data_IF_957188514247
#
_entry.id   IF_957188514247
#
_cell.length_a   1.000
_cell.length_b   1.000
_cell.length_c   1.000
_cell.angle_alpha   90.00
_cell.angle_beta   90.00
_cell.angle_gamma   90.00
#
_symmetry.space_group_name_H-M   'P 1'
#
loop_
_entity.id
_entity.type
_entity.pdbx_description
1 polymer ?
#
# COMPACT_ATOMS: atom_id res chain seq x y z
N UNK A 1 -13.34 -19.87 8.18
CA UNK A 1 -12.36 -20.60 9.30
C UNK A 1 -12.82 -20.61 9.79
N UNK A 2 -12.47 -21.57 10.82
CA UNK A 2 -13.34 -21.85 12.52
C UNK A 2 -12.69 -21.07 13.20
N UNK A 3 -13.66 -19.96 14.10
CA UNK A 3 -12.53 -19.34 15.48
C UNK A 3 -12.02 -19.81 16.20
N UNK A 4 -11.72 -21.26 15.98
CA UNK A 4 -10.85 -22.20 17.11
C UNK A 4 -9.23 -21.91 16.64
N UNK A 5 -8.93 -21.59 15.06
CA UNK A 5 -7.71 -21.35 14.79
C UNK A 5 -7.15 -20.33 15.00
N UNK A 6 -8.31 -18.86 15.04
CA UNK A 6 -7.81 -17.69 15.90
C UNK A 6 -7.57 -17.03 17.38
N UNK A 7 -8.59 -18.33 17.93
CA UNK A 7 -7.99 -18.38 19.48
C UNK A 7 -6.82 -19.04 20.27
N UNK A 8 -6.69 -20.19 18.87
CA UNK A 8 -5.18 -20.62 18.77
C UNK A 8 -4.01 -19.87 18.79
N UNK A 9 -4.45 -18.84 17.30
CA UNK A 9 -3.26 -18.00 17.34
C UNK A 9 -3.07 -17.02 18.48
N UNK A 10 -4.06 -17.09 18.94
CA UNK A 10 -4.19 -15.46 20.16
C UNK A 10 -3.28 -16.45 21.27
N UNK A 11 -3.70 -17.58 22.15
CA UNK A 11 -2.90 -18.00 22.99
C UNK A 11 -1.68 -18.33 22.92
N UNK A 12 -1.12 -18.71 21.80
CA UNK A 12 0.46 -19.15 21.53
C UNK A 12 1.09 -17.28 21.31
N UNK A 13 0.60 -16.32 20.56
CA UNK A 13 0.74 -15.16 20.92
C UNK A 13 1.02 -14.42 21.90
N UNK A 14 0.03 -14.85 22.86
CA UNK A 14 -0.04 -14.04 24.42
C UNK A 14 1.12 -15.09 25.01
N UNK A 15 1.35 -16.05 24.86
CA UNK A 15 2.27 -17.13 26.08
C UNK A 15 3.66 -16.32 25.50
N UNK A 16 4.13 -16.42 23.94
CA UNK A 16 5.13 -15.53 23.33
C UNK A 16 5.75 -14.44 23.61
N UNK A 17 4.25 -13.48 24.19
CA UNK A 17 4.12 -12.29 24.64
C UNK A 17 4.49 -12.54 25.87
N UNK A 18 4.28 -13.26 26.84
CA UNK A 18 4.58 -13.54 28.25
C UNK A 18 6.01 -13.49 28.37
N UNK A 19 6.50 -14.83 27.71
CA UNK A 19 8.13 -15.00 27.50
C UNK A 19 8.64 -14.09 27.35
N UNK A 20 8.75 -13.37 26.34
CA UNK A 20 9.35 -11.86 25.71
C UNK A 20 9.28 -10.80 26.75
N UNK A 21 7.81 -10.47 27.69
CA UNK A 21 8.22 -9.86 28.69
C UNK A 21 9.02 -10.46 29.51
N UNK A 22 8.92 -11.70 29.97
CA UNK A 22 10.13 -12.05 31.24
C UNK A 22 11.29 -11.76 30.84
N UNK A 23 11.77 -12.12 29.48
CA UNK A 23 13.41 -12.04 28.72
C UNK A 23 13.84 -10.52 29.38
N UNK A 24 12.74 -9.40 29.13
CA UNK A 24 13.03 -8.19 29.02
C UNK A 24 13.35 -7.76 30.79
N UNK A 25 12.57 -8.32 31.77
CA UNK A 25 12.53 -7.17 32.87
C UNK A 25 12.01 -8.70 33.43
N UNK A 26 13.26 -8.91 34.15
CA UNK A 26 13.61 -10.53 34.91
C UNK A 26 13.57 -9.97 36.57
N UNK A 27 12.75 -8.73 36.90
CA UNK A 27 12.04 -8.29 37.99
C UNK A 27 10.73 -8.96 38.61
N UNK A 28 9.92 -9.62 37.22
CA UNK A 28 8.63 -10.13 37.53
C UNK A 28 8.89 -11.55 37.59
N UNK A 29 9.98 -12.34 37.84
CA UNK A 29 9.85 -13.66 38.33
C UNK A 29 9.88 -13.06 40.14
N UNK A 30 10.54 -11.72 40.59
CA UNK A 30 11.32 -11.96 41.78
C UNK A 30 10.03 -11.67 42.92
N UNK A 31 9.83 -12.30 43.57
CA UNK A 31 8.53 -12.80 44.58
C UNK A 31 8.79 -11.94 45.85
N UNK A 32 7.84 -11.52 46.11
CA UNK A 32 7.92 -10.63 47.64
C UNK A 32 9.17 -10.71 48.43
N UNK A 33 9.90 -10.42 49.08
CA UNK A 33 10.35 -10.50 49.96
C UNK A 33 12.35 -11.03 49.83
N UNK A 34 12.14 -11.15 48.03
CA UNK A 34 13.92 -11.72 47.42
C UNK A 34 14.53 -10.69 47.29
N UNK A 35 15.81 -10.33 47.75
CA UNK A 35 16.58 -9.03 47.17
C UNK A 35 16.60 -9.26 45.84
N UNK A 36 16.38 -7.61 45.34
CA UNK A 36 16.45 -7.04 44.06
C UNK A 36 17.03 -7.51 42.98
N UNK A 37 17.06 -7.64 41.63
CA UNK A 37 17.76 -8.56 40.78
C UNK A 37 19.39 -7.86 40.78
N UNK A 38 20.42 -8.08 40.65
CA UNK A 38 21.38 -7.55 40.52
C UNK A 38 21.54 -6.50 39.35
N UNK A 39 21.87 -5.04 39.30
CA UNK A 39 22.23 -4.02 38.49
C UNK A 39 22.30 -4.52 37.03
N UNK A 40 22.22 -4.52 35.57
CA UNK A 40 22.88 -4.70 34.52
C UNK A 40 23.96 -4.45 34.71
N UNK A 41 24.69 -5.65 34.34
CA UNK A 41 26.33 -5.41 33.60
C UNK A 41 26.44 -3.89 32.49
N UNK A 42 27.40 -3.76 33.07
CA UNK A 42 28.06 -2.28 31.73
C UNK A 42 28.40 -3.08 30.72
N UNK A 43 27.27 -2.59 29.94
CA UNK A 43 27.00 -3.20 28.35
C UNK A 43 27.99 -2.25 27.82
N UNK A 44 28.79 -2.58 26.79
CA UNK A 44 29.22 -2.43 25.52
C UNK A 44 27.80 -1.77 24.57
N UNK A 45 28.46 -0.62 23.29
CA UNK A 45 27.21 -0.20 22.82
C UNK A 45 26.99 -1.83 21.81
N UNK A 46 27.74 -2.46 20.95
CA UNK A 46 27.46 -3.64 20.31
C UNK A 46 26.72 -4.43 21.03
N UNK A 47 26.72 -4.90 22.56
CA UNK A 47 26.30 -5.96 23.06
C UNK A 47 24.54 -5.15 23.80
N UNK A 48 24.84 -3.97 23.54
CA UNK A 48 23.22 -3.20 24.17
C UNK A 48 22.38 -3.09 22.85
N UNK A 49 23.56 -2.54 21.08
CA UNK A 49 22.57 -3.04 20.36
C UNK A 49 21.78 -4.16 19.95
N UNK A 50 22.81 -5.57 19.81
CA UNK A 50 22.32 -6.48 19.93
C UNK A 50 21.29 -7.00 20.77
N UNK A 51 21.07 -6.53 21.80
CA UNK A 51 20.21 -6.77 22.35
C UNK A 51 19.19 -6.13 22.57
N UNK A 52 18.86 -4.94 22.15
CA UNK A 52 17.70 -4.16 21.33
C UNK A 52 17.27 -4.46 20.06
N UNK A 53 18.18 -5.18 19.31
CA UNK A 53 17.96 -5.78 17.99
C UNK A 53 17.25 -7.17 18.32
N UNK A 54 17.58 -8.26 19.01
CA UNK A 54 16.73 -9.30 19.07
C UNK A 54 15.32 -8.81 19.89
N UNK A 55 15.32 -8.25 20.83
CA UNK A 55 14.21 -7.74 21.49
C UNK A 55 13.25 -6.88 20.38
N UNK A 56 13.42 -6.28 19.35
CA UNK A 56 13.03 -5.24 18.31
C UNK A 56 12.41 -6.49 17.49
N UNK A 57 13.27 -7.12 16.82
CA UNK A 57 12.33 -8.13 16.08
C UNK A 57 11.66 -8.90 16.70
N UNK A 58 11.48 -9.52 17.90
CA UNK A 58 10.95 -10.53 18.67
C UNK A 58 9.53 -9.30 18.63
N UNK A 59 9.25 -8.56 19.43
CA UNK A 59 8.14 -7.55 19.44
C UNK A 59 7.30 -7.35 18.13
N UNK A 60 8.13 -7.47 16.63
CA UNK A 60 7.84 -6.80 15.66
C UNK A 60 7.06 -8.31 15.19
N UNK A 61 7.14 -9.49 15.33
CA UNK A 61 6.88 -10.49 15.21
C UNK A 61 5.55 -10.97 16.07
N UNK A 62 5.22 -10.70 16.85
CA UNK A 62 4.30 -10.53 18.27
C UNK A 62 3.41 -9.47 17.61
N UNK A 63 3.45 -8.54 17.22
CA UNK A 63 2.84 -6.99 16.52
C UNK A 63 2.19 -7.77 15.73
N UNK A 64 2.57 -8.66 14.37
CA UNK A 64 2.67 -8.56 13.46
C UNK A 64 1.23 -9.98 13.47
N UNK A 65 1.67 -10.91 14.87
CA UNK A 65 0.58 -12.01 15.15
C UNK A 65 -0.38 -11.34 15.50
N UNK A 66 -0.32 -10.04 16.69
CA UNK A 66 -1.48 -9.62 17.30
C UNK A 66 -2.66 -9.12 16.19
N UNK A 67 -2.08 -8.18 15.19
CA UNK A 67 -2.69 -7.64 14.06
C UNK A 67 -3.34 -8.70 13.50
N UNK A 68 -3.09 -9.71 12.95
CA UNK A 68 -3.87 -10.85 12.53
C UNK A 68 -4.84 -11.58 12.98
N UNK A 69 -4.58 -11.70 14.58
CA UNK A 69 -5.72 -11.42 15.70
C UNK A 69 -6.64 -10.78 15.78
N UNK A 70 -6.19 -9.35 15.78
CA UNK A 70 -7.17 -8.48 15.88
C UNK A 70 -8.39 -8.46 14.21
N UNK A 71 -7.73 -8.38 13.14
CA UNK A 71 -8.39 -8.67 12.08
C UNK A 71 -9.26 -9.83 11.82
N UNK A 72 -8.83 -11.19 12.14
CA UNK A 72 -9.63 -12.12 12.00
C UNK A 72 -10.97 -12.11 13.13
N UNK A 73 -11.01 -11.99 14.29
CA UNK A 73 -11.61 -12.25 15.77
C UNK A 73 -13.03 -11.08 14.96
N UNK A 74 -14.28 -12.19 15.34
CA UNK A 74 -15.59 -11.55 15.29
C UNK A 74 -16.13 -10.88 16.39
N UNK A 75 -15.42 -11.51 17.80
CA UNK A 75 -16.33 -11.37 18.96
C UNK A 75 -15.81 -10.11 19.68
N UNK A 76 -16.67 -8.94 19.56
CA UNK A 76 -16.31 -7.26 20.00
C UNK A 76 -15.85 -7.24 21.40
N UNK A 77 -15.84 -7.80 22.42
CA UNK A 77 -15.14 -7.72 23.77
C UNK A 77 -14.23 -8.33 23.44
N UNK A 78 -13.30 -9.76 23.15
CA UNK A 78 -12.35 -10.65 23.14
C UNK A 78 -11.35 -9.52 22.21
N UNK A 79 -11.86 -9.01 20.94
CA UNK A 79 -11.75 -7.78 19.51
C UNK A 79 -10.83 -6.58 20.48
N UNK A 80 -11.36 -5.83 20.78
CA UNK A 80 -11.25 -4.59 22.47
C UNK A 80 -9.95 -5.40 22.94
N UNK A 81 -10.09 -6.15 23.80
CA UNK A 81 -8.56 -6.70 24.44
C UNK A 81 -7.64 -6.77 23.99
N UNK A 82 -7.75 -7.70 22.33
CA UNK A 82 -6.35 -7.94 21.68
C UNK A 82 -5.85 -6.44 21.22
N UNK A 83 -6.50 -5.62 20.98
CA UNK A 83 -6.66 -4.06 20.33
C UNK A 83 -5.64 -3.61 21.40
N UNK A 84 -6.55 -3.84 22.63
CA UNK A 84 -5.55 -2.94 23.66
C UNK A 84 -3.84 -3.59 24.20
N UNK A 85 -3.71 -4.67 23.68
CA UNK A 85 -2.47 -5.43 24.13
C UNK A 85 -1.57 -5.38 22.75
N UNK A 86 -2.22 -5.45 21.60
CA UNK A 86 -1.71 -4.70 20.29
C UNK A 86 -0.77 -2.67 19.93
N UNK A 87 -1.76 -2.35 21.11
CA UNK A 87 -1.55 -1.06 20.93
C UNK A 87 -0.22 -0.86 21.69
N UNK A 88 -0.30 -1.28 23.65
CA UNK A 88 0.66 -1.78 23.81
C UNK A 88 1.90 -2.20 23.29
N UNK A 89 1.91 -3.21 22.50
CA UNK A 89 3.16 -3.86 21.70
C UNK A 89 3.94 -3.04 20.78
N UNK A 90 2.87 -2.38 20.27
CA UNK A 90 2.96 -1.40 19.28
C UNK A 90 4.32 0.24 19.73
N UNK A 91 3.77 0.31 20.93
CA UNK A 91 4.32 1.75 21.84
C UNK A 91 5.74 1.00 22.15
N UNK A 92 5.56 0.00 22.31
CA UNK A 92 7.29 -0.83 22.92
C UNK A 92 8.13 -1.30 21.63
N UNK A 93 7.69 -1.64 20.43
CA UNK A 93 8.62 -1.48 19.37
C UNK A 93 8.92 -0.21 18.74
N UNK A 94 8.03 0.96 19.16
CA UNK A 94 8.79 2.13 18.75
C UNK A 94 9.57 2.87 19.53
N UNK A 95 9.44 2.73 21.07
CA UNK A 95 10.40 2.68 22.22
C UNK A 95 11.77 1.77 22.11
N UNK A 96 11.49 0.60 21.45
CA UNK A 96 13.00 -0.36 21.09
C UNK A 96 13.68 -0.15 19.79
N UNK A 97 12.77 0.59 18.51
CA UNK A 97 13.44 1.23 17.55
C UNK A 97 14.16 2.66 18.01
N UNK A 98 14.04 3.41 18.86
CA UNK A 98 14.36 4.44 19.61
C UNK A 98 15.62 4.27 20.53
N UNK A 99 15.41 2.63 21.19
CA UNK A 99 16.95 2.38 21.69
C UNK A 99 18.03 1.66 20.50
N UNK A 100 17.05 1.50 19.50
CA UNK A 100 18.51 1.09 18.43
C UNK A 100 18.87 1.81 17.95
N UNK A 101 18.54 3.01 17.46
CA UNK A 101 19.14 4.44 17.22
C UNK A 101 20.25 5.00 18.10
N UNK A 102 19.91 5.18 19.48
CA UNK A 102 20.51 5.44 20.27
C UNK A 102 21.80 4.78 20.63
N UNK A 103 21.56 2.96 20.55
CA UNK A 103 23.16 2.30 20.49
C UNK A 103 23.20 1.66 19.13
N UNK A 104 23.54 2.62 18.25
CA UNK A 104 23.77 2.25 16.69
C UNK A 104 25.31 2.16 16.66
N UNK A 105 25.91 0.97 16.27
CA UNK A 105 27.61 1.18 16.45
C UNK A 105 27.65 2.02 15.64
N UNK A 106 28.93 3.21 15.45
CA UNK A 106 29.43 3.51 14.72
C UNK A 106 29.94 3.38 13.73
N UNK A 107 29.67 4.12 12.64
CA UNK A 107 30.12 3.27 10.85
C UNK A 107 31.89 2.78 11.45
N UNK A 108 32.40 1.83 10.32
CA UNK A 108 33.64 1.97 11.00
C UNK A 108 34.56 2.89 9.60
N UNK A 109 34.29 3.40 8.88
CA UNK A 109 34.67 4.01 7.61
C UNK A 109 34.66 5.50 8.97
N UNK A 110 33.71 5.84 9.82
CA UNK A 110 33.63 7.32 10.56
C UNK A 110 34.16 6.76 11.97
N UNK A 111 34.58 5.68 12.24
CA UNK A 111 35.18 5.91 13.86
C UNK A 111 36.48 6.21 13.88
N UNK A 112 36.02 7.05 15.39
CA UNK A 112 37.25 7.70 16.32
C UNK A 112 38.75 6.92 16.29
N UNK A 113 39.85 7.13 16.10
CA UNK A 113 41.24 6.53 16.29
C UNK A 113 41.31 6.32 17.88
N UNK A 114 41.87 5.32 18.42
CA UNK A 114 42.04 4.51 19.71
C UNK A 114 43.12 6.29 19.74
N UNK A 115 42.96 6.96 21.65
CA UNK A 115 41.74 6.52 22.39
C UNK A 115 40.31 7.19 22.70
N UNK A 116 40.07 8.08 21.48
CA UNK A 116 38.69 8.62 21.93
C UNK A 116 37.63 7.48 22.26
N UNK A 117 36.76 8.50 23.16
CA UNK A 117 35.65 7.03 23.69
C UNK A 117 34.78 7.03 22.37
N UNK A 118 34.46 5.37 22.09
CA UNK A 118 33.66 5.13 21.81
C UNK A 118 32.23 6.06 21.82
N UNK A 119 31.71 6.64 20.88
CA UNK A 119 30.56 6.99 21.54
C UNK A 119 29.16 6.89 19.97
N UNK A 120 27.63 6.60 20.46
CA UNK A 120 27.23 5.67 19.59
C UNK A 120 26.85 7.24 18.39
N UNK A 121 26.66 6.64 17.36
CA UNK A 121 26.12 7.04 16.57
C UNK A 121 25.14 7.12 15.88
N UNK A 122 23.82 8.41 16.50
CA UNK A 122 22.49 7.73 16.12
C UNK A 122 21.82 8.63 14.77
N UNK A 123 22.09 7.01 14.18
CA UNK A 123 21.70 7.35 12.79
C UNK A 123 20.21 6.17 12.75
N UNK A 124 19.08 7.36 11.77
CA UNK A 124 17.78 6.54 12.12
C UNK A 124 18.00 5.12 11.27
N UNK A 125 19.07 4.94 10.07
CA UNK A 125 19.08 3.74 9.55
C UNK A 125 20.11 2.66 10.28
N UNK A 126 19.22 1.21 10.29
CA UNK A 126 19.93 0.67 11.55
C UNK A 126 20.31 -0.86 10.67
N UNK A 127 21.18 -1.32 10.05
CA UNK A 127 21.43 -2.28 9.99
C UNK A 127 21.34 -3.96 11.03
N UNK A 128 20.41 -4.96 10.68
CA UNK A 128 19.96 -5.85 11.07
C UNK A 128 20.43 -6.75 10.57
N UNK A 129 20.92 -7.30 8.92
CA UNK A 129 21.51 -7.87 8.09
C UNK A 129 22.14 -9.43 8.56
N UNK A 130 23.37 -8.97 9.58
CA UNK A 130 23.69 -10.06 10.53
C UNK A 130 22.58 -10.51 11.42
N UNK A 131 22.25 -9.96 12.10
CA UNK A 131 21.47 -10.33 13.37
C UNK A 131 20.42 -11.30 12.66
N UNK A 132 19.67 -10.80 11.87
CA UNK A 132 18.82 -11.74 10.95
C UNK A 132 19.54 -13.07 10.35
N UNK A 133 20.90 -12.74 9.60
CA UNK A 133 21.19 -14.20 9.36
C UNK A 133 21.51 -15.18 10.52
N UNK A 134 21.73 -14.44 11.75
CA UNK A 134 21.92 -15.55 12.66
C UNK A 134 20.98 -16.07 13.27
N UNK A 135 19.97 -15.56 12.99
CA UNK A 135 18.22 -15.87 13.71
C UNK A 135 18.11 -16.57 12.38
N UNK A 136 18.68 -16.99 11.44
CA UNK A 136 17.84 -17.47 10.34
C UNK A 136 16.29 -17.00 10.22
N UNK A 137 16.35 -15.54 10.01
CA UNK A 137 15.20 -14.99 9.74
C UNK A 137 15.18 -13.84 8.39
N UNK A 138 14.04 -14.14 7.96
CA UNK A 138 14.19 -13.72 6.50
C UNK A 138 13.97 -12.03 6.40
N UNK A 139 14.27 -10.75 5.28
CA UNK A 139 14.11 -9.83 5.27
C UNK A 139 12.99 -9.23 5.63
N UNK A 140 11.85 -9.83 5.32
CA UNK A 140 10.27 -9.51 5.43
C UNK A 140 10.07 -9.62 6.78
N UNK A 141 11.17 -10.34 7.93
CA UNK A 141 10.41 -9.92 9.31
C UNK A 141 10.49 -8.90 9.80
N UNK A 142 11.52 -8.56 9.27
CA UNK A 142 11.30 -6.37 9.21
C UNK A 142 10.64 -5.39 9.20
N UNK A 143 9.45 -6.21 8.34
CA UNK A 143 8.48 -5.46 7.76
C UNK A 143 7.45 -4.78 8.63
N UNK A 144 7.08 -3.86 8.94
CA UNK A 144 6.03 -3.45 9.94
C UNK A 144 4.65 -3.55 9.65
N UNK A 145 3.96 -4.06 10.16
CA UNK A 145 2.58 -3.71 9.83
C UNK A 145 1.41 -2.93 10.31
N UNK A 146 0.99 -2.48 8.80
CA UNK A 146 0.15 -1.17 9.66
C UNK A 146 -0.97 -1.53 10.08
N UNK A 147 -1.44 -1.74 11.66
CA UNK A 147 -2.91 -2.21 12.19
C UNK A 147 -4.20 -1.84 11.31
N UNK A 148 -4.94 -2.55 10.79
CA UNK A 148 -6.16 -2.30 10.12
C UNK A 148 -7.02 -0.88 10.98
N UNK A 149 -7.29 -1.35 12.13
CA UNK A 149 -8.14 -0.40 12.89
C UNK A 149 -7.98 0.67 13.14
N UNK A 150 -6.72 0.87 12.46
CA UNK A 150 -6.27 2.89 12.42
C UNK A 150 -7.26 3.44 11.08
N UNK A 151 -7.85 2.17 10.22
CA UNK A 151 -8.64 2.99 9.05
C UNK A 151 -9.98 2.40 9.63
N UNK A 152 -9.98 1.66 9.65
CA UNK A 152 -11.53 1.30 9.83
C UNK A 152 -12.32 2.19 11.46
N UNK A 153 -11.17 2.50 12.59
CA UNK A 153 -12.02 3.55 13.55
C UNK A 153 -12.21 4.90 13.15
N UNK A 154 -11.13 4.97 12.01
CA UNK A 154 -11.41 6.46 11.71
C UNK A 154 -12.07 6.97 10.35
N UNK A 155 -12.87 5.35 10.04
CA UNK A 155 -13.79 5.51 8.33
C UNK A 155 -14.10 6.67 8.19
N UNK A 156 -15.39 7.06 8.99
CA UNK A 156 -15.63 7.97 9.16
C UNK A 156 -15.43 9.44 8.88
N UNK A 157 -14.71 9.57 9.37
CA UNK A 157 -13.80 11.02 9.54
C UNK A 157 -12.83 10.71 7.95
N UNK A 158 -12.63 9.75 7.47
CA UNK A 158 -11.84 9.46 6.47
C UNK A 158 -12.83 9.85 5.20
N UNK A 159 -14.15 8.90 5.45
CA UNK A 159 -15.21 9.36 4.31
C UNK A 159 -15.67 10.84 4.11
N UNK A 160 -15.40 11.52 5.37
CA UNK A 160 -15.97 12.84 5.19
C UNK A 160 -14.62 13.84 4.94
N UNK A 161 -13.52 13.37 5.23
CA UNK A 161 -12.28 14.14 4.38
C UNK A 161 -12.66 13.98 3.25
N UNK A 162 -12.96 12.65 2.65
CA UNK A 162 -12.44 12.27 0.98
C UNK A 162 -13.82 12.61 0.33
N UNK A 163 -14.88 12.88 0.79
CA UNK A 163 -16.12 13.98 0.44
C UNK A 163 -15.69 15.49 0.15
N UNK A 164 -14.87 16.02 1.31
CA UNK A 164 -14.33 17.13 1.46
C UNK A 164 -13.33 17.49 -0.27
N UNK A 165 -12.57 16.67 0.18
CA UNK A 165 -11.20 16.55 -0.72
C UNK A 165 -12.09 16.74 -2.73
N UNK A 166 -13.27 15.93 -2.93
CA UNK A 166 -13.95 15.78 -4.38
C UNK A 166 -14.20 16.84 -4.11
N UNK A 167 -14.79 17.49 -3.06
CA UNK A 167 -15.63 18.78 -3.66
C UNK A 167 -14.77 20.11 -3.71
N UNK A 168 -13.96 19.76 -3.26
CA UNK A 168 -13.19 21.12 -3.72
C UNK A 168 -12.36 20.61 -4.85
N UNK A 169 -11.71 19.14 -5.29
CA UNK A 169 -11.15 19.15 -6.84
C UNK A 169 -12.22 19.24 -7.76
N UNK A 170 -13.50 19.44 -7.45
CA UNK A 170 -14.71 20.14 -8.49
C UNK A 170 -14.89 21.29 -8.16
N UNK A 171 -14.16 22.07 -7.77
CA UNK A 171 -14.27 23.67 -7.46
C UNK A 171 -15.69 24.25 -6.68
N UNK A 172 -16.55 23.32 -6.02
CA UNK A 172 -17.63 23.38 -5.80
C UNK A 172 -17.25 23.48 -3.73
N UNK A 173 -15.75 23.56 -3.61
CA UNK A 173 -15.46 23.28 -1.83
C UNK A 173 -15.53 24.88 -1.42
N UNK A 174 -16.62 24.89 -0.27
CA UNK A 174 -17.02 26.27 -0.29
C UNK A 174 -15.61 27.35 -0.09
N UNK A 175 -15.54 28.24 -1.06
CA UNK A 175 -14.73 29.43 -0.82
C UNK A 175 -14.69 29.40 0.13
N UNK A 176 -14.00 30.20 0.79
CA UNK A 176 -13.47 31.12 2.10
C UNK A 176 -14.20 32.25 1.19
N UNK A 177 -15.08 32.59 1.34
CA UNK A 177 -15.50 33.97 0.53
C UNK A 177 -14.53 35.28 0.40
N UNK A 178 -13.43 34.83 0.16
CA UNK A 178 -12.61 35.66 -0.79
C UNK A 178 -13.45 36.69 -1.44
N UNK A 179 -14.31 37.96 -1.26
CA UNK A 179 -14.65 38.80 -1.57
C UNK A 179 -14.29 39.00 -2.86
N UNK A 180 -14.87 38.65 -3.85
CA UNK A 180 -14.00 39.08 -5.36
C UNK A 180 -14.10 40.50 -5.77
N UNK A 181 -12.85 40.97 -5.44
CA UNK A 181 -12.77 42.59 -5.56
C UNK A 181 -13.26 42.31 -7.59
N UNK A 182 -13.43 43.82 -7.65
CA UNK A 182 -14.06 44.18 -8.95
C UNK A 182 -13.10 44.22 -10.04
N UNK A 183 -11.90 44.05 -9.80
CA UNK A 183 -10.84 44.01 -10.73
C UNK A 183 -11.03 42.37 -11.27
N UNK A 184 -11.16 41.77 -10.29
CA UNK A 184 -11.11 40.24 -9.75
C UNK A 184 -11.88 39.63 -11.07
N UNK A 185 -13.26 40.24 -10.82
CA UNK A 185 -14.77 39.98 -11.54
C UNK A 185 -14.79 40.34 -13.31
N UNK A 186 -13.88 42.09 -13.73
CA UNK A 186 -13.56 42.25 -14.60
C UNK A 186 -13.26 41.26 -15.47
N UNK A 187 -11.95 41.04 -15.12
CA UNK A 187 -10.91 40.37 -15.76
C UNK A 187 -11.86 38.77 -16.03
N UNK A 188 -12.63 38.29 -15.29
CA UNK A 188 -13.43 37.40 -15.29
C UNK A 188 -14.75 37.22 -16.31
N UNK A 189 -15.04 38.28 -16.70
CA UNK A 189 -15.69 38.67 -17.07
C UNK A 189 -15.45 38.74 -18.70
N UNK A 190 -14.10 39.60 -18.63
CA UNK A 190 -13.32 40.04 -20.27
C UNK A 190 -12.94 38.20 -20.84
N UNK A 191 -11.89 37.99 -19.95
CA UNK A 191 -11.48 36.11 -20.05
C UNK A 191 -12.71 35.90 -21.02
N UNK A 192 -13.97 35.48 -20.83
CA UNK A 192 -14.90 34.70 -20.93
C UNK A 192 -15.85 35.72 -22.38
N UNK A 193 -15.82 36.47 -22.34
CA UNK A 193 -16.28 37.39 -23.70
C UNK A 193 -15.38 37.17 -24.66
N UNK A 194 -13.84 37.31 -24.65
CA UNK A 194 -12.79 37.30 -25.39
C UNK A 194 -12.99 35.78 -26.06
N UNK A 195 -13.31 34.92 -24.94
CA UNK A 195 -13.50 33.06 -24.97
C UNK A 195 -15.11 33.20 -26.30
N UNK A 196 -15.76 33.71 -25.85
CA UNK A 196 -17.05 33.49 -26.78
C UNK A 196 -17.04 33.78 -28.03
N UNK A 197 -16.02 35.07 -28.27
CA UNK A 197 -15.78 35.94 -29.78
C UNK A 197 -14.95 34.91 -29.96
N UNK A 198 -13.61 34.29 -29.68
CA UNK A 198 -12.97 33.53 -30.24
C UNK A 198 -13.82 32.18 -30.37
N UNK A 199 -14.43 32.02 -29.98
CA UNK A 199 -15.51 30.20 -30.49
C UNK A 199 -16.25 30.58 -31.69
N UNK A 200 -17.17 32.03 -31.36
CA UNK A 200 -17.50 32.22 -32.87
C UNK A 200 -16.44 32.20 -34.36
N UNK A 201 -15.55 32.55 -33.73
CA UNK A 201 -14.72 33.38 -34.73
C UNK A 201 -14.08 31.68 -35.41
N UNK A 202 -14.07 30.94 -34.98
CA UNK A 202 -13.11 29.33 -34.92
C UNK A 202 -14.32 28.96 -36.22
N UNK A 203 -15.26 28.86 -35.37
CA UNK A 203 -16.95 28.24 -35.84
C UNK A 203 -16.89 29.12 -37.63
N UNK A 204 -16.79 30.31 -38.02
CA UNK A 204 -16.79 30.74 -38.67
C UNK A 204 -15.62 30.15 -39.62
N UNK A 205 -14.60 30.12 -39.40
CA UNK A 205 -13.19 29.79 -39.89
C UNK A 205 -13.47 28.39 -40.24
N UNK A 206 -13.68 27.56 -39.52
CA UNK A 206 -13.92 26.47 -39.83
C UNK A 206 -14.97 25.90 -41.08
N UNK A 207 -16.45 26.71 -40.46
CA UNK A 207 -17.30 26.81 -41.60
C UNK A 207 -16.79 26.97 -43.16
N UNK A 208 -16.01 28.02 -43.09
CA UNK A 208 -15.49 28.29 -44.65
C UNK A 208 -14.24 27.49 -45.04
N UNK A 209 -13.22 27.14 -44.13
CA UNK A 209 -12.36 25.57 -44.38
C UNK A 209 -13.39 24.44 -45.08
N UNK A 210 -14.39 24.02 -44.20
CA UNK A 210 -15.01 22.59 -44.85
C UNK A 210 -16.09 22.90 -46.31
N UNK A 211 -16.66 24.44 -46.90
CA UNK A 211 -16.62 24.40 -47.78
C UNK A 211 -15.49 24.69 -48.93
N UNK A 212 -14.49 25.44 -48.40
CA UNK A 212 -13.31 25.55 -49.25
C UNK A 212 -13.13 23.97 -49.70
N UNK A 213 -13.35 22.88 -48.69
CA UNK A 213 -12.85 21.20 -49.01
C UNK A 213 -13.68 20.90 -49.69
N UNK A 214 -14.80 21.59 -49.69
CA UNK A 214 -15.99 20.55 -50.40
C UNK A 214 -15.94 21.23 -51.51
N UNK A 215 -15.65 22.56 -52.20
CA UNK A 215 -15.51 23.13 -53.60
C UNK A 215 -14.10 22.22 -53.67
N UNK A 216 -13.12 22.10 -52.80
CA UNK A 216 -11.54 21.43 -53.77
C UNK A 216 -12.02 19.83 -54.46
N UNK A 217 -12.35 19.53 -52.95
CA UNK A 217 -13.82 18.16 -53.40
C UNK A 217 -14.67 17.59 -54.98
N UNK A 218 -15.26 18.86 -55.02
CA UNK A 218 -16.29 19.01 -56.41
C UNK A 218 -15.39 19.22 -57.41
N UNK A 219 -13.94 20.23 -57.65
CA UNK A 219 -13.35 20.65 -58.66
C UNK A 219 -12.45 18.81 -58.74
N UNK A 220 -12.52 18.32 -57.72
CA UNK A 220 -10.98 17.25 -57.65
C UNK A 220 -11.90 15.70 -58.26
N UNK A 221 -13.13 15.97 -58.26
CA UNK A 221 -14.43 14.66 -58.34
C UNK A 221 -14.29 14.26 -59.99
N UNK A 222 -14.04 15.30 -60.34
CA UNK A 222 -14.11 15.41 -62.24
C UNK A 222 -12.59 14.41 -63.10
N UNK A 223 -11.63 14.33 -62.11
CA UNK A 223 -10.19 13.40 -61.98
C UNK A 223 -10.60 12.44 -61.31
N UNK A 224 -11.37 10.88 -61.11
CA UNK A 224 -10.84 10.21 -59.68
C UNK A 224 -11.57 8.99 -60.71
N UNK A 225 -10.59 8.60 -62.05
CA UNK A 225 -10.50 7.31 -62.12
C UNK A 225 -9.26 6.75 -61.66
N UNK A 226 -8.81 6.50 -60.21
CA UNK A 226 -7.46 6.14 -60.00
C UNK A 226 -6.62 5.23 -60.79
N UNK A 227 -5.90 5.42 -61.13
CA UNK A 227 -4.84 4.11 -62.23
C UNK A 227 -5.23 2.74 -61.63
N UNK A 228 -5.41 2.14 -62.21
CA UNK A 228 -5.18 0.52 -61.96
C UNK A 228 -3.98 0.33 -61.04
N UNK A 229 -2.72 0.39 -61.93
CA UNK A 229 -1.55 0.21 -61.21
C UNK A 229 -1.07 1.25 -59.63
N UNK A 230 -1.65 2.45 -59.76
CA UNK A 230 -1.52 3.30 -57.93
C UNK A 230 -2.52 2.37 -56.99
N UNK A 231 -3.73 1.93 -57.66
CA UNK A 231 -4.88 0.80 -56.92
C UNK A 231 -4.07 -0.31 -56.30
N UNK A 232 -3.55 -0.62 -57.28
CA UNK A 232 -2.27 -2.38 -57.33
C UNK A 232 -1.60 -1.80 -55.95
N UNK A 233 -0.50 -1.25 -56.38
CA UNK A 233 0.35 -0.50 -55.36
C UNK A 233 -0.55 -0.51 -54.03
N UNK A 234 -1.06 0.15 -54.09
CA UNK A 234 -2.01 0.64 -52.51
C UNK A 234 -2.00 -0.68 -51.79
N UNK A 235 -2.52 -1.46 -52.54
CA UNK A 235 -3.42 -3.11 -52.01
C UNK A 235 -2.38 -3.72 -51.77
N UNK A 236 -1.52 -4.26 -52.41
CA UNK A 236 -0.08 -4.32 -51.92
C UNK A 236 0.67 -4.04 -50.91
N UNK A 237 1.29 -2.64 -51.21
CA UNK A 237 1.79 -2.26 -49.82
C UNK A 237 0.47 -2.65 -48.64
N UNK A 238 -0.73 -2.36 -47.80
CA UNK A 238 -1.37 -2.76 -47.30
C UNK A 238 -1.49 -4.15 -47.23
N UNK A 239 -1.10 -4.94 -47.80
CA UNK A 239 -1.17 -6.44 -47.55
C UNK A 239 0.05 -6.87 -46.81
N UNK A 240 1.63 -6.20 -47.55
CA UNK A 240 2.55 -6.21 -47.19
C UNK A 240 2.89 -5.76 -45.85
N UNK A 241 2.22 -4.97 -45.39
CA UNK A 241 2.08 -4.48 -44.02
C UNK A 241 1.79 -5.07 -43.34
N UNK A 242 0.20 -5.68 -43.49
CA UNK A 242 -0.53 -6.52 -42.97
C UNK A 242 0.16 -7.68 -42.66
N UNK A 243 1.07 -8.42 -43.51
CA UNK A 243 1.45 -9.44 -43.31
C UNK A 243 2.72 -9.25 -42.35
N UNK A 244 3.76 -8.71 -42.97
CA UNK A 244 4.80 -8.06 -42.00
C UNK A 244 4.51 -8.00 -40.63
N UNK A 245 2.97 -7.19 -40.52
CA UNK A 245 3.01 -6.82 -38.71
C UNK A 245 2.33 -7.74 -37.99
N UNK A 246 1.87 -9.05 -39.13
CA UNK A 246 1.37 -10.62 -38.30
C UNK A 246 2.53 -11.40 -38.15
N UNK A 247 3.32 -10.72 -38.71
CA UNK A 247 4.85 -11.67 -38.67
C UNK A 247 5.43 -11.69 -37.16
N UNK A 248 5.80 -10.12 -37.25
CA UNK A 248 6.62 -9.40 -36.14
C UNK A 248 5.57 -9.75 -34.85
N UNK A 249 4.45 -9.67 -34.62
CA UNK A 249 3.38 -10.23 -34.03
C UNK A 249 3.98 -11.53 -33.21
N UNK A 250 3.95 -12.37 -33.95
CA UNK A 250 4.43 -14.44 -34.22
C UNK A 250 5.81 -13.88 -33.62
N UNK A 251 6.73 -13.91 -34.02
CA UNK A 251 7.58 -13.54 -33.65
C UNK A 251 8.18 -13.00 -32.29
N UNK A 252 7.43 -11.82 -31.62
CA UNK A 252 7.36 -11.40 -30.39
C UNK A 252 7.05 -12.29 -29.25
N UNK A 253 5.57 -12.70 -29.66
CA UNK A 253 5.12 -14.31 -28.88
C UNK A 253 5.60 -15.40 -28.85
N UNK A 254 6.71 -16.12 -29.69
CA UNK A 254 7.63 -16.93 -30.02
C UNK A 254 8.71 -16.47 -28.93
N UNK A 255 9.09 -15.05 -29.47
CA UNK A 255 10.37 -14.59 -27.96
C UNK A 255 10.23 -14.65 -26.56
N UNK A 256 8.60 -14.39 -26.15
CA UNK A 256 8.18 -13.84 -25.10
C UNK A 256 8.14 -15.50 -24.54
N UNK A 257 7.83 -16.70 -25.30
CA UNK A 257 7.53 -17.73 -24.97
C UNK A 257 8.96 -18.49 -24.41
N UNK A 258 9.81 -17.87 -25.46
CA UNK A 258 11.31 -18.46 -25.19
C UNK A 258 12.13 -18.23 -24.02
N UNK A 259 11.52 -16.64 -23.46
CA UNK A 259 12.22 -16.06 -22.13
C UNK A 259 11.77 -16.04 -21.01
N UNK A 260 10.78 -16.80 -21.39
CA UNK A 260 9.82 -17.60 -20.25
C UNK A 260 8.41 -16.68 -19.63
N UNK A 261 8.44 -15.55 -20.40
CA UNK A 261 7.24 -14.64 -20.23
C UNK A 261 5.71 -14.83 -20.31
N UNK A 262 5.62 -16.09 -21.21
CA UNK A 262 4.32 -16.37 -21.43
C UNK A 262 4.82 -18.26 -21.79
N UNK A 263 3.80 -18.80 -20.97
CA UNK A 263 3.87 -20.64 -21.68
C UNK A 263 3.71 -20.55 -22.77
N UNK A 264 4.22 -21.76 -23.32
CA UNK A 264 4.27 -22.48 -24.37
C UNK A 264 2.83 -22.67 -24.29
N UNK A 265 2.45 -23.10 -26.28
CA UNK A 265 0.69 -23.57 -26.52
C UNK A 265 0.53 -24.27 -25.97
N UNK A 266 1.22 -25.78 -25.30
CA UNK A 266 0.47 -27.01 -25.07
C UNK A 266 0.53 -26.87 -23.58
N UNK A 267 1.43 -25.99 -22.57
CA UNK A 267 1.14 -26.19 -21.17
C UNK A 267 0.49 -25.30 -20.64
N UNK A 268 -0.26 -24.32 -22.25
CA UNK A 268 -1.53 -23.08 -22.13
C UNK A 268 -2.44 -23.79 -20.95
N UNK A 269 -3.06 -24.86 -21.59
CA UNK A 269 -4.71 -25.04 -20.83
C UNK A 269 -4.33 -25.50 -19.57
N UNK A 270 -3.46 -26.08 -18.93
CA UNK A 270 -2.96 -26.66 -17.26
C UNK A 270 -2.85 -25.25 -16.61
N UNK A 271 -1.80 -24.14 -16.96
CA UNK A 271 -1.47 -22.58 -16.76
C UNK A 271 -2.49 -21.62 -16.77
N UNK A 272 -3.31 -21.63 -17.76
CA UNK A 272 -4.12 -21.16 -17.54
C UNK A 272 -5.88 -21.44 -16.73
N UNK A 273 -5.72 -22.93 -16.69
CA UNK A 273 -6.60 -23.51 -15.17
C UNK A 273 -5.96 -23.44 -14.11
N UNK A 274 -4.76 -23.36 -13.89
CA UNK A 274 -4.24 -23.28 -12.54
C UNK A 274 -4.45 -21.37 -12.34
N UNK A 275 -4.26 -20.84 -13.28
CA UNK A 275 -4.47 -18.93 -13.07
C UNK A 275 -5.96 -18.84 -12.98
N UNK A 276 -6.74 -19.22 -13.81
CA UNK A 276 -8.31 -19.37 -13.52
C UNK A 276 -8.70 -19.88 -12.06
N UNK A 277 -8.42 -20.95 -11.46
CA UNK A 277 -8.71 -21.48 -10.33
C UNK A 277 -7.97 -20.47 -9.03
N UNK A 278 -6.57 -20.17 -9.45
CA UNK A 278 -6.43 -18.64 -8.51
C UNK A 278 -6.58 -17.71 -8.58
N UNK A 279 -7.39 -17.38 -9.39
CA UNK A 279 -8.51 -16.20 -9.84
C UNK A 279 -9.93 -16.40 -8.94
N UNK A 280 -10.16 -18.06 -8.82
CA UNK A 280 -11.51 -17.87 -8.26
C UNK A 280 -11.18 -18.14 -6.72
N UNK A 281 -10.10 -18.87 -6.42
CA UNK A 281 -9.74 -18.52 -4.83
C UNK A 281 -9.93 -17.44 -4.52
N UNK A 282 -8.65 -16.49 -5.20
CA UNK A 282 -8.72 -14.83 -4.82
C UNK A 282 -10.30 -14.38 -4.45
N UNK A 283 -10.97 -14.84 -5.28
CA UNK A 283 -12.35 -13.95 -5.43
C UNK A 283 -13.18 -14.42 -3.97
N UNK A 284 -12.49 -15.69 -3.57
CA UNK A 284 -13.30 -16.74 -2.62
C UNK A 284 -13.20 -15.93 -1.71
N UNK A 285 -11.89 -15.73 -1.42
CA UNK A 285 -11.25 -15.51 -0.42
C UNK A 285 -11.80 -13.61 0.04
N UNK A 286 -12.07 -12.90 -1.02
CA UNK A 286 -12.44 -11.48 -0.95
C UNK A 286 -13.78 -11.52 -0.08
N UNK A 287 -14.11 -12.18 -1.08
CA UNK A 287 -15.87 -12.62 -0.19
C UNK A 287 -15.72 -13.24 1.17
N UNK A 288 -14.94 -13.71 1.43
CA UNK A 288 -15.49 -14.60 2.68
C UNK A 288 -14.14 -13.43 3.35
N UNK A 289 -14.04 -12.42 3.85
CA UNK A 289 -13.24 -11.40 4.09
C UNK A 289 -14.50 -9.95 4.40
N UNK A 290 -14.80 -9.37 3.24
CA UNK A 290 -16.09 -8.90 3.38
C UNK A 290 -17.39 -9.27 4.14
N UNK A 291 -17.50 -10.66 4.04
CA UNK A 291 -18.77 -11.05 5.27
C UNK A 291 -18.34 -11.22 6.21
N UNK A 292 -16.70 -11.42 6.55
CA UNK A 292 -16.09 -11.54 7.91
C UNK A 292 -16.34 -9.93 8.51
N UNK A 293 -15.65 -8.91 7.79
CA UNK A 293 -15.70 -7.32 8.22
C UNK A 293 -17.73 -7.03 8.28
N UNK A 294 -18.55 -7.95 7.85
CA UNK A 294 -19.88 -6.95 7.92
C UNK A 294 -20.20 -8.05 9.49
N UNK A 295 -19.69 -9.34 9.58
CA UNK A 295 -19.85 -9.84 10.66
C UNK A 295 -19.68 -9.11 11.98
N UNK A 296 -18.20 -8.48 12.15
CA UNK A 296 -17.77 -7.61 13.15
C UNK A 296 -18.28 -6.13 13.01
N UNK A 297 -18.84 -5.69 12.24
CA UNK A 297 -19.66 -4.44 12.09
C UNK A 297 -21.00 -4.55 12.57
N UNK A 298 -21.34 -5.75 12.47
CA UNK A 298 -22.99 -6.70 13.17
C UNK A 298 -22.95 -6.67 14.72
N UNK A 299 -21.57 -7.75 14.92
CA UNK A 299 -21.11 -7.89 16.32
C UNK A 299 -21.64 -7.01 17.06
N UNK A 300 -20.40 -5.53 16.38
CA UNK A 300 -20.24 -4.16 17.54
C UNK A 300 -21.57 -3.60 17.56
N UNK A 301 -22.33 -3.30 16.76
CA UNK A 301 -23.68 -2.72 17.00
C UNK A 301 -24.25 -3.86 18.12
N UNK A 302 -24.09 -4.68 17.95
CA UNK A 302 -25.13 -5.46 18.93
C UNK A 302 -25.06 -5.34 19.84
N UNK A 303 -23.59 -5.42 20.44
CA UNK A 303 -22.66 -5.22 21.49
C UNK A 303 -22.53 -4.11 22.36
N UNK A 304 -23.05 -2.92 21.22
CA UNK A 304 -23.39 -1.50 21.64
C UNK A 304 -24.59 -1.19 22.14
N UNK A 305 -25.61 -1.88 21.40
CA UNK A 305 -26.50 -1.92 21.95
C UNK A 305 -27.11 -2.52 23.00
N UNK A 306 -26.52 -3.48 23.76
CA UNK A 306 -26.61 -4.11 24.67
C UNK A 306 -25.96 -3.69 25.72
N UNK A 307 -25.08 -2.97 25.59
CA UNK A 307 -24.29 -2.25 26.96
C UNK A 307 -25.22 -1.43 27.27
N UNK A 308 -25.91 -0.52 25.97
CA UNK A 308 -26.55 1.06 26.66
C UNK A 308 -28.12 0.13 26.80
N UNK A 309 -28.41 -0.61 26.87
CA UNK A 309 -29.85 -1.53 27.35
C UNK A 309 -29.90 -1.89 28.68
N UNK A 310 -28.27 -1.83 29.29
CA UNK A 310 -27.77 -1.75 30.87
C UNK A 310 -27.64 -1.28 31.45
N UNK A 311 -28.15 0.21 30.58
CA UNK A 311 -27.51 1.48 31.39
C UNK A 311 -28.86 2.42 32.25
#
# INVERSE_FOLDING_TARGET
>A
MSNSTYDAMWRETMAELDEQVHIEDNSLDVADGDPPPPPPPKATIVEAFQHFACLYIKYLQIMRRLEACHDAMVHPQKRMDVKMVLELVTRRVIELKHALVKWNPPNGDVRLPPPMPEEAFPWEYVNLDDILVDLKLPPETLDVPVPRYFREDNAEEIEARDKLVVLLEEGNGTTLQSTMTVDQALDVIQRNERGRQGRQRALLVKDLREEEKRRHMYDSADQVEMDAEIAAANIQRLFRGSSARRRALREREEELIYIGMKPPRNSSTELEQQLDMATELEQQLDMAYRKRKQEQADNREGYQRALDDLR
#
